data_IF_698063636850
#
_entry.id   IF_698063636850
#
_cell.length_a   1.000
_cell.length_b   1.000
_cell.length_c   1.000
_cell.angle_alpha   90.00
_cell.angle_beta   90.00
_cell.angle_gamma   90.00
#
_symmetry.space_group_name_H-M   'P 1'
#
loop_
_entity.id
_entity.type
_entity.pdbx_description
1 polymer ?
#
# COMPACT_ATOMS: atom_id res chain seq x y z
N UNK A 1 4.15 -11.47 -12.47
CA UNK A 1 3.84 -12.66 -13.29
C UNK A 1 5.27 -13.15 -12.64
N UNK A 2 5.04 -14.39 -12.20
CA UNK A 2 6.20 -15.68 -11.95
C UNK A 2 6.15 -17.00 -12.70
N UNK A 3 7.26 -17.15 -13.52
CA UNK A 3 7.18 -18.69 -14.70
C UNK A 3 7.79 -19.62 -13.64
N UNK A 4 6.34 -20.51 -13.60
CA UNK A 4 6.98 -21.68 -13.04
C UNK A 4 8.01 -22.92 -13.32
N UNK A 5 9.10 -22.78 -13.28
CA UNK A 5 9.75 -24.03 -13.65
C UNK A 5 10.60 -24.96 -12.23
N UNK A 6 9.38 -26.29 -12.33
CA UNK A 6 10.13 -27.29 -11.38
C UNK A 6 10.93 -28.24 -12.01
N UNK A 7 11.98 -28.00 -11.52
CA UNK A 7 13.07 -29.45 -12.09
C UNK A 7 13.48 -30.43 -11.27
N UNK A 8 13.88 -31.56 -11.02
CA UNK A 8 13.54 -32.86 -10.38
C UNK A 8 15.03 -33.83 -10.52
N UNK A 9 16.10 -34.08 -9.66
CA UNK A 9 17.27 -34.56 -9.88
C UNK A 9 17.08 -35.60 -9.01
N UNK A 10 17.93 -37.05 -9.18
CA UNK A 10 17.41 -38.15 -8.39
C UNK A 10 18.80 -39.24 -8.28
N UNK A 11 18.92 -38.93 -6.93
CA UNK A 11 20.04 -39.74 -6.41
C UNK A 11 19.51 -41.42 -5.81
N UNK A 12 20.91 -42.08 -5.56
CA UNK A 12 21.01 -43.55 -5.71
C UNK A 12 21.44 -44.05 -4.23
N UNK A 13 20.48 -44.39 -3.48
CA UNK A 13 21.38 -44.77 -1.97
C UNK A 13 20.46 -45.99 -1.01
N UNK A 14 20.14 -47.09 -0.30
CA UNK A 14 19.62 -47.83 -0.03
C UNK A 14 19.65 -48.01 1.31
N UNK A 15 18.66 -47.85 1.44
CA UNK A 15 17.77 -48.01 2.92
C UNK A 15 16.94 -49.24 3.71
N UNK A 16 17.33 -49.60 4.49
CA UNK A 16 16.50 -51.51 5.10
C UNK A 16 15.19 -50.80 4.93
N UNK A 17 14.26 -52.13 4.78
CA UNK A 17 12.66 -51.75 4.90
C UNK A 17 12.75 -52.55 5.58
N UNK A 18 11.59 -51.86 6.44
CA UNK A 18 11.00 -52.43 7.41
C UNK A 18 9.20 -52.24 7.49
N UNK A 19 8.72 -53.27 7.65
CA UNK A 19 7.24 -53.43 7.58
C UNK A 19 6.52 -52.67 8.74
N UNK A 20 6.59 -51.31 8.81
CA UNK A 20 5.52 -50.59 10.07
C UNK A 20 4.61 -50.18 8.96
N UNK A 21 3.47 -50.63 9.30
CA UNK A 21 1.81 -49.68 8.69
C UNK A 21 2.01 -48.33 8.93
N UNK A 22 1.70 -47.83 8.39
CA UNK A 22 1.68 -46.45 9.34
C UNK A 22 0.18 -45.92 8.84
N UNK A 23 -0.63 -45.23 9.64
CA UNK A 23 -1.81 -44.84 9.61
C UNK A 23 -1.46 -43.37 9.12
N UNK A 24 -2.23 -43.53 8.07
CA UNK A 24 -1.73 -41.76 6.88
C UNK A 24 -3.35 -41.21 7.45
N UNK A 25 -3.09 -40.18 8.29
CA UNK A 25 -3.35 -38.73 8.80
C UNK A 25 -3.37 -37.74 8.51
N UNK A 26 -2.76 -38.12 6.67
CA UNK A 26 -2.40 -36.80 6.09
C UNK A 26 -3.45 -36.53 5.05
N UNK A 27 -4.19 -37.41 4.53
CA UNK A 27 -5.37 -37.51 3.42
C UNK A 27 -6.42 -36.17 4.16
N UNK A 28 -6.78 -36.59 5.08
CA UNK A 28 -7.83 -35.41 5.89
C UNK A 28 -7.00 -34.11 6.01
N UNK A 29 -5.60 -33.89 6.42
CA UNK A 29 -5.27 -32.43 5.98
C UNK A 29 -5.47 -31.47 4.78
N UNK A 30 -5.52 -32.68 3.91
CA UNK A 30 -5.76 -31.95 2.45
C UNK A 30 -6.39 -30.96 1.79
N UNK A 31 -8.18 -30.94 2.50
CA UNK A 31 -8.99 -29.88 1.89
C UNK A 31 -8.82 -28.21 2.83
N UNK A 32 -7.67 -28.32 3.12
CA UNK A 32 -7.52 -26.92 3.86
C UNK A 32 -6.97 -26.05 3.13
N UNK A 33 -6.43 -26.31 2.08
CA UNK A 33 -5.37 -25.33 1.20
C UNK A 33 -5.87 -24.14 1.58
N UNK A 34 -6.79 -23.78 0.90
CA UNK A 34 -7.78 -22.56 1.12
C UNK A 34 -7.51 -21.86 2.13
N UNK A 35 -7.31 -22.30 3.32
CA UNK A 35 -7.39 -22.17 4.79
C UNK A 35 -5.35 -21.17 4.89
N UNK A 36 -4.07 -21.57 4.48
CA UNK A 36 -3.23 -21.72 5.21
C UNK A 36 -2.51 -20.04 4.33
N UNK A 37 -3.00 -20.21 3.23
CA UNK A 37 -2.53 -18.88 2.28
C UNK A 37 -3.61 -17.63 2.60
N UNK A 38 -3.92 -16.97 3.73
CA UNK A 38 -5.10 -16.08 3.58
C UNK A 38 -4.81 -14.77 2.99
N UNK A 39 -3.67 -14.41 2.46
CA UNK A 39 -2.91 -13.36 1.76
C UNK A 39 -3.35 -13.80 0.24
N UNK A 40 -3.87 -14.84 -0.03
CA UNK A 40 -3.34 -14.94 -1.42
C UNK A 40 -4.86 -14.71 -1.83
N UNK A 41 -5.81 -15.08 -1.00
CA UNK A 41 -7.18 -14.08 -1.37
C UNK A 41 -7.40 -12.73 -1.31
N UNK A 42 -6.57 -12.47 -0.57
CA UNK A 42 -6.70 -10.71 -0.29
C UNK A 42 -5.90 -10.31 -1.84
N UNK A 43 -4.79 -10.91 -2.12
CA UNK A 43 -4.18 -10.45 -3.10
C UNK A 43 -4.71 -10.97 -4.70
N UNK A 44 -5.66 -12.07 -4.56
CA UNK A 44 -6.53 -12.32 -5.83
C UNK A 44 -7.64 -11.40 -6.26
N UNK A 45 -8.31 -10.31 -5.36
CA UNK A 45 -9.13 -9.20 -5.42
C UNK A 45 -8.15 -8.18 -6.65
N UNK A 46 -7.25 -8.23 -6.28
CA UNK A 46 -5.71 -7.09 -7.08
C UNK A 46 -6.27 -7.73 -8.05
N UNK A 47 -6.20 -6.30 -9.23
CA UNK A 47 -6.06 -6.46 -11.01
C UNK A 47 -5.05 -7.09 -10.96
N UNK A 48 -5.31 -8.36 -11.90
CA UNK A 48 -3.41 -8.48 -12.52
C UNK A 48 -3.70 -8.07 -13.98
N UNK A 49 -2.56 -7.38 -14.25
CA UNK A 49 -1.79 -7.44 -15.83
C UNK A 49 -0.54 -7.95 -16.19
N UNK A 50 -0.37 -8.96 -17.14
CA UNK A 50 1.15 -9.31 -17.53
C UNK A 50 1.82 -8.02 -17.82
N UNK A 51 3.28 -8.18 -17.43
CA UNK A 51 4.25 -7.84 -17.85
C UNK A 51 5.25 -8.47 -18.67
N UNK A 52 5.66 -7.65 -19.59
CA UNK A 52 7.11 -8.55 -20.17
C UNK A 52 7.89 -8.11 -19.76
N UNK A 53 8.61 -6.72 -19.35
CA UNK A 53 9.74 -5.78 -18.97
C UNK A 53 10.20 -6.17 -17.45
N UNK A 54 11.60 -6.80 -17.48
CA UNK A 54 12.09 -7.10 -15.59
C UNK A 54 11.65 -5.55 -14.61
N UNK A 55 11.31 -4.22 -15.23
CA UNK A 55 10.74 -3.38 -14.71
C UNK A 55 9.45 -2.80 -14.99
N UNK A 56 8.95 -2.98 -14.34
CA UNK A 56 7.10 -2.25 -14.01
C UNK A 56 7.24 -0.90 -13.61
N UNK A 57 6.91 0.09 -14.60
CA UNK A 57 6.59 0.82 -14.48
C UNK A 57 5.15 1.26 -14.20
N UNK A 58 4.30 2.32 -12.93
CA UNK A 58 3.43 3.06 -12.83
C UNK A 58 3.92 4.21 -13.07
N UNK A 59 2.76 5.11 -14.14
CA UNK A 59 3.16 6.50 -14.28
C UNK A 59 2.14 7.19 -13.01
N UNK A 60 2.11 7.34 -11.71
CA UNK A 60 1.41 8.67 -11.54
C UNK A 60 1.17 9.82 -11.91
N UNK A 61 -0.04 10.37 -12.12
CA UNK A 61 -0.17 11.49 -12.57
C UNK A 61 -1.04 12.10 -11.51
N UNK A 62 -0.08 13.16 -11.06
CA UNK A 62 -0.13 14.21 -10.12
C UNK A 62 -1.44 15.06 -10.47
N UNK A 63 -2.34 15.44 -10.10
CA UNK A 63 -3.23 17.15 -10.51
C UNK A 63 -1.59 18.24 -9.88
N UNK A 64 -1.45 19.12 -10.65
CA UNK A 64 -0.80 20.43 -10.22
C UNK A 64 -1.56 21.03 -8.88
N UNK A 65 -0.43 20.81 -7.67
CA UNK A 65 -1.00 21.65 -6.65
C UNK A 65 -1.78 23.14 -6.68
N UNK A 66 -3.00 23.61 -6.21
CA UNK A 66 -3.57 23.90 -6.42
C UNK A 66 -3.52 25.21 -5.28
N UNK A 67 -2.63 25.10 -4.15
CA UNK A 67 -2.18 25.79 -3.02
C UNK A 67 -0.62 25.73 -2.83
N UNK A 68 -0.37 26.57 -2.53
CA UNK A 68 1.04 26.93 -2.50
C UNK A 68 1.42 27.63 -1.18
N UNK A 69 2.22 27.12 -0.28
CA UNK A 69 2.58 27.36 1.21
C UNK A 69 3.36 28.68 1.09
N UNK A 70 3.21 30.13 1.65
CA UNK A 70 4.16 30.80 1.97
C UNK A 70 5.32 30.21 3.12
N UNK A 71 6.93 30.06 3.01
CA UNK A 71 7.47 29.84 3.48
C UNK A 71 8.49 31.25 4.39
N UNK A 72 8.04 31.96 4.20
CA UNK A 72 8.63 33.22 5.19
C UNK A 72 7.42 34.11 5.21
N UNK A 73 7.31 35.52 6.17
CA UNK A 73 6.88 36.11 6.46
C UNK A 73 6.91 37.28 5.54
N UNK A 74 6.40 37.87 4.69
CA UNK A 74 6.74 39.05 3.60
C UNK A 74 6.37 39.95 4.09
N UNK A 75 6.83 41.48 3.76
CA UNK A 75 6.85 42.63 4.19
C UNK A 75 5.04 42.82 3.13
N UNK A 76 4.31 43.90 3.36
CA UNK A 76 3.34 44.35 2.79
C UNK A 76 4.16 45.14 1.38
N UNK A 77 4.69 45.68 1.45
CA UNK A 77 5.38 45.90 0.21
C UNK A 77 6.38 45.23 -0.50
N UNK A 78 6.60 43.97 -0.06
CA UNK A 78 7.48 42.89 -0.57
C UNK A 78 7.31 42.85 -2.35
N UNK A 79 8.09 42.63 -2.97
CA UNK A 79 7.61 41.85 -4.34
C UNK A 79 8.40 41.05 -4.73
N UNK A 80 8.78 40.36 -3.96
CA UNK A 80 9.63 38.87 -3.37
C UNK A 80 8.87 38.27 -2.84
N UNK A 81 8.06 36.98 -2.82
CA UNK A 81 7.74 36.08 -1.86
C UNK A 81 8.84 34.33 -2.21
N UNK A 82 9.14 33.82 -0.68
CA UNK A 82 9.83 32.79 -0.52
C UNK A 82 7.98 31.87 -0.93
N UNK A 83 8.14 30.68 -1.08
CA UNK A 83 7.20 29.71 -1.36
C UNK A 83 8.17 28.09 -0.54
N UNK A 84 7.50 27.31 -0.33
CA UNK A 84 7.83 25.77 0.16
C UNK A 84 8.21 24.97 -0.96
N UNK A 85 6.95 25.16 -1.76
CA UNK A 85 7.09 24.42 -3.29
C UNK A 85 6.34 25.08 -4.19
N UNK A 86 7.42 25.51 -5.45
CA UNK A 86 7.13 26.27 -6.50
C UNK A 86 6.79 25.74 -7.67
N UNK A 87 6.62 24.02 -7.51
CA UNK A 87 6.73 23.60 -8.46
C UNK A 87 7.14 24.07 -10.10
N UNK A 88 5.92 23.71 -10.71
CA UNK A 88 5.62 23.77 -12.24
C UNK A 88 4.26 24.76 -11.95
N UNK A 89 3.82 24.78 -10.64
CA UNK A 89 2.60 25.60 -11.22
C UNK A 89 2.25 26.76 -11.06
N UNK A 90 3.60 27.73 -10.61
CA UNK A 90 3.66 29.21 -11.05
C UNK A 90 4.08 29.23 -12.39
N UNK A 91 3.33 29.95 -13.38
CA UNK A 91 3.71 30.62 -14.20
C UNK A 91 4.03 31.90 -14.54
N UNK A 92 4.61 32.52 -15.30
CA UNK A 92 3.96 33.93 -15.08
C UNK A 92 2.54 34.07 -15.38
N UNK A 93 1.79 35.43 -15.05
CA UNK A 93 0.82 36.03 -15.29
C UNK A 93 -0.10 35.09 -13.98
N UNK A 94 0.42 34.17 -13.29
CA UNK A 94 -0.28 33.44 -12.56
C UNK A 94 -1.17 34.66 -11.24
N UNK A 95 -2.31 34.09 -11.02
CA UNK A 95 -2.71 35.29 -9.96
C UNK A 95 -2.67 34.29 -8.28
N UNK A 96 -2.02 34.91 -7.64
CA UNK A 96 -1.72 34.12 -6.51
C UNK A 96 -3.03 34.92 -4.81
N UNK A 97 -4.00 33.99 -4.75
CA UNK A 97 -4.73 34.93 -3.78
C UNK A 97 -4.42 34.16 -2.49
N UNK A 98 -4.22 35.31 -1.28
CA UNK A 98 -4.44 34.54 -0.25
C UNK A 98 -6.18 34.81 0.50
N UNK A 99 -6.65 33.72 1.64
CA UNK A 99 -7.93 33.83 1.95
C UNK A 99 -8.04 34.52 2.73
N UNK A 100 -6.53 34.41 3.53
CA UNK A 100 -6.53 35.35 5.04
C UNK A 100 -6.82 36.40 5.11
N UNK A 101 -6.14 37.05 3.85
CA UNK A 101 -6.23 38.83 3.65
C UNK A 101 -6.76 39.61 2.58
N UNK A 102 -7.39 38.56 2.23
CA UNK A 102 -7.67 38.76 0.76
C UNK A 102 -7.32 39.84 -0.21
N UNK A 103 -5.94 39.55 -0.01
CA UNK A 103 -5.14 40.17 -1.11
C UNK A 103 -4.46 39.09 -2.35
N UNK A 104 -4.83 39.85 -3.44
CA UNK A 104 -4.12 39.55 -4.70
C UNK A 104 -3.26 39.53 -5.31
N UNK A 105 -2.19 38.75 -5.95
CA UNK A 105 -0.82 39.11 -6.25
C UNK A 105 -0.37 38.71 -7.55
N UNK A 106 -0.19 39.14 -8.71
CA UNK A 106 0.55 38.26 -9.94
C UNK A 106 1.79 37.97 -10.11
N UNK A 107 1.94 36.62 -10.49
CA UNK A 107 3.90 36.47 -10.98
C UNK A 107 4.10 37.23 -11.85
N UNK A 108 4.69 37.95 -11.82
CA UNK A 108 5.93 38.70 -12.88
C UNK A 108 6.52 37.20 -13.80
N UNK A 109 7.55 36.73 -13.27
CA UNK A 109 7.69 36.01 -14.16
C UNK A 109 8.18 34.65 -13.62
N UNK A 110 8.02 33.46 -14.54
CA UNK A 110 8.26 32.35 -14.28
C UNK A 110 9.23 31.84 -13.15
N UNK A 111 8.92 31.31 -11.80
CA UNK A 111 10.41 30.88 -11.28
C UNK A 111 10.79 29.92 -11.29
N UNK A 112 12.29 29.97 -11.15
CA UNK A 112 13.31 28.74 -11.37
C UNK A 112 13.61 28.23 -9.73
N UNK A 113 13.15 29.52 -8.97
CA UNK A 113 13.56 29.69 -7.58
C UNK A 113 12.66 29.85 -6.49
N UNK A 114 12.47 29.13 -5.36
CA UNK A 114 11.54 29.51 -4.33
C UNK A 114 11.63 31.14 -4.27
N UNK A 115 12.35 31.81 -4.40
CA UNK A 115 11.88 33.57 -4.02
C UNK A 115 11.09 33.32 -5.72
N UNK A 116 9.67 34.08 -5.57
CA UNK A 116 8.83 34.35 -6.75
C UNK A 116 8.87 35.24 -6.63
N UNK A 117 9.24 36.70 -7.80
CA UNK A 117 8.94 38.16 -8.06
C UNK A 117 7.16 38.17 -8.19
N UNK A 118 6.93 38.60 -7.58
CA UNK A 118 5.20 39.46 -7.43
C UNK A 118 5.28 40.65 -7.94
N UNK A 119 4.03 41.12 -8.38
CA UNK A 119 3.43 42.73 -8.62
C UNK A 119 2.08 42.80 -8.06
N UNK A 120 1.77 43.52 -7.16
CA UNK A 120 0.70 43.65 -6.10
C UNK A 120 -0.47 44.12 -7.35
N UNK A 121 -1.92 43.57 -7.32
CA UNK A 121 -2.56 43.28 -8.77
C UNK A 121 -3.48 44.09 -7.49
N UNK A 122 -3.90 45.16 -8.72
CA UNK A 122 -4.66 46.16 -8.04
C UNK A 122 -6.56 45.45 -8.15
N UNK A 123 -6.64 44.02 -8.24
CA UNK A 123 -7.94 43.69 -7.75
C UNK A 123 -8.55 43.04 -6.39
N UNK A 124 -7.79 43.90 -5.48
CA UNK A 124 -8.03 43.31 -3.72
C UNK A 124 -8.20 44.84 -3.03
N UNK A 125 -9.52 45.26 -2.36
CA UNK A 125 -9.98 46.12 -1.64
C UNK A 125 -8.91 46.56 -0.62
N UNK A 126 -7.63 46.25 0.06
CA UNK A 126 -6.82 46.32 1.11
C UNK A 126 -5.37 46.00 0.49
N UNK A 127 -4.72 47.57 0.14
CA UNK A 127 -3.67 48.06 -0.24
C UNK A 127 -2.83 47.22 0.90
N UNK A 128 -1.52 46.30 0.47
CA UNK A 128 -0.34 46.02 1.70
C UNK A 128 -0.81 45.53 2.85
N UNK A 129 -1.30 43.96 2.79
CA UNK A 129 -1.11 42.93 3.67
C UNK A 129 0.17 42.19 4.20
N UNK A 130 0.83 41.85 5.11
CA UNK A 130 1.74 41.27 5.20
C UNK A 130 1.28 39.77 5.02
N UNK A 131 1.65 39.02 4.06
CA UNK A 131 1.66 37.43 3.99
C UNK A 131 2.75 36.77 4.71
N UNK A 132 2.21 35.92 5.86
CA UNK A 132 2.69 35.17 6.78
C UNK A 132 3.56 33.62 6.41
N UNK A 133 4.48 33.46 7.30
CA UNK A 133 4.69 31.97 7.07
C UNK A 133 3.50 30.99 6.88
N UNK A 134 3.16 30.17 6.40
CA UNK A 134 2.35 28.99 6.94
C UNK A 134 0.80 29.41 6.25
N UNK A 135 0.25 30.80 5.34
CA UNK A 135 -0.47 31.24 5.09
C UNK A 135 -0.84 30.28 3.95
N UNK A 136 -1.65 29.50 3.56
CA UNK A 136 -2.24 28.79 2.20
C UNK A 136 -2.71 30.07 1.28
N UNK A 137 -1.72 29.68 -0.03
CA UNK A 137 -1.94 30.70 -1.09
C UNK A 137 -2.77 29.82 -2.57
N UNK A 138 -4.01 30.37 -2.72
CA UNK A 138 -4.42 29.47 -3.86
C UNK A 138 -3.95 29.97 -5.06
N UNK A 139 -3.89 29.40 -6.29
CA UNK A 139 -3.35 29.68 -7.56
C UNK A 139 -4.52 29.68 -8.10
N UNK A 140 -4.24 30.69 -8.54
CA UNK A 140 -5.49 31.03 -9.55
C UNK A 140 -4.97 30.91 -11.21
N UNK A 141 -6.30 30.87 -12.46
CA UNK A 141 -5.73 31.22 -13.72
C UNK A 141 -5.09 32.75 -13.95
N UNK A 142 -3.94 32.06 -14.70
CA UNK A 142 -3.09 33.15 -15.68
C UNK A 142 -4.16 34.80 -15.98
N UNK A 143 -4.07 35.60 -15.89
CA UNK A 143 -4.73 37.12 -15.66
C UNK A 143 -3.70 36.98 -17.72
N UNK A 144 -4.82 36.99 -18.77
CA UNK A 144 -4.53 36.71 -19.79
C UNK A 144 -4.88 38.52 -20.66
N UNK A 145 -3.96 39.00 -21.55
CA UNK A 145 -4.17 40.34 -22.05
C UNK A 145 -5.44 39.80 -22.72
N UNK A 146 -5.85 40.35 -23.66
CA UNK A 146 -7.06 40.75 -24.69
C UNK A 146 -6.29 40.27 -26.25
N UNK A 147 -6.76 39.49 -26.86
CA UNK A 147 -5.74 38.67 -27.90
C UNK A 147 -4.32 37.90 -27.51
N UNK A 148 -3.66 37.63 -26.02
CA UNK A 148 -2.76 37.11 -25.94
C UNK A 148 -2.76 35.63 -26.82
N UNK A 149 -1.91 35.52 -28.06
CA UNK A 149 -1.51 34.07 -28.78
C UNK A 149 -0.53 32.96 -27.69
N UNK A 150 -0.31 33.59 -26.62
CA UNK A 150 1.16 32.97 -26.25
C UNK A 150 0.37 31.81 -25.02
N UNK A 151 0.84 30.60 -25.87
CA UNK A 151 0.79 28.73 -25.16
C UNK A 151 1.51 28.79 -24.18
N UNK A 152 0.59 28.48 -22.87
CA UNK A 152 0.98 28.13 -22.02
C UNK A 152 1.29 26.72 -21.59
N UNK A 153 2.07 25.99 -21.39
CA UNK A 153 1.82 24.67 -21.26
C UNK A 153 1.78 24.36 -19.75
N UNK A 154 0.28 23.69 -19.86
CA UNK A 154 0.29 23.13 -18.09
C UNK A 154 0.14 21.72 -18.79
N UNK A 155 1.34 21.23 -17.88
CA UNK A 155 1.37 19.74 -17.46
C UNK A 155 1.28 19.49 -16.35
N UNK A 156 0.71 17.65 -16.45
CA UNK A 156 0.36 16.93 -15.07
C UNK A 156 2.23 16.27 -14.35
N UNK A 157 2.11 16.67 -13.04
CA UNK A 157 3.50 15.70 -12.89
C UNK A 157 3.51 14.65 -12.68
N UNK A 158 4.38 14.27 -13.89
CA UNK A 158 4.15 12.57 -13.99
C UNK A 158 5.52 12.45 -13.02
N UNK A 159 4.89 11.68 -11.94
CA UNK A 159 6.11 10.50 -11.49
C UNK A 159 6.49 9.72 -11.60
N UNK A 160 7.33 8.89 -12.03
CA UNK A 160 7.63 7.81 -12.50
C UNK A 160 8.04 6.48 -11.36
N UNK A 161 6.94 5.97 -10.77
CA UNK A 161 7.24 4.86 -9.66
C UNK A 161 7.43 3.74 -10.55
N UNK A 162 8.70 2.72 -10.23
CA UNK A 162 8.96 1.39 -10.67
C UNK A 162 8.98 0.37 -9.54
N UNK A 163 9.21 -0.96 -10.11
CA UNK A 163 9.34 -1.93 -9.28
C UNK A 163 9.98 -3.16 -10.41
N UNK A 164 10.74 -4.18 -9.42
CA UNK A 164 11.56 -4.89 -10.51
C UNK A 164 10.64 -6.29 -10.27
N UNK A 165 10.98 -7.11 -11.54
CA UNK A 165 10.68 -8.47 -11.37
C UNK A 165 11.58 -9.57 -10.96
N UNK A 166 11.12 -9.91 -9.32
CA UNK A 166 12.11 -10.65 -8.88
C UNK A 166 11.74 -12.51 -9.21
N UNK A 167 12.38 -13.07 -9.60
CA UNK A 167 12.50 -14.51 -10.06
C UNK A 167 13.00 -15.44 -8.58
N UNK A 168 12.06 -16.06 -8.25
CA UNK A 168 11.67 -17.06 -7.14
C UNK A 168 12.03 -18.39 -7.79
N UNK A 169 13.35 -19.41 -7.12
CA UNK A 169 13.27 -20.85 -7.28
C UNK A 169 13.26 -21.24 -5.86
N UNK A 170 12.12 -22.41 -6.10
CA UNK A 170 12.27 -23.33 -5.05
C UNK A 170 12.52 -24.77 -5.60
N UNK A 171 13.75 -26.15 -4.97
CA UNK A 171 13.87 -27.17 -5.53
C UNK A 171 13.40 -28.20 -4.80
N UNK A 172 12.74 -29.21 -4.99
CA UNK A 172 13.38 -30.64 -4.54
C UNK A 172 13.24 -31.55 -5.14
N UNK A 173 14.12 -32.66 -4.04
CA UNK A 173 14.59 -33.61 -4.79
C UNK A 173 14.14 -35.05 -4.06
N UNK A 174 13.98 -36.11 -4.77
CA UNK A 174 13.54 -37.34 -4.82
C UNK A 174 14.33 -38.34 -5.43
N UNK A 175 14.82 -39.45 -4.68
CA UNK A 175 15.58 -40.54 -5.01
C UNK A 175 14.59 -41.35 -5.48
N UNK A 176 14.76 -42.06 -6.76
CA UNK A 176 14.17 -43.15 -7.44
C UNK A 176 13.36 -44.49 -6.61
N UNK A 177 14.11 -44.73 -5.55
CA UNK A 177 14.05 -46.01 -4.96
C UNK A 177 13.16 -45.27 -3.71
N UNK A 178 12.82 -43.75 -2.79
CA UNK A 178 12.14 -43.78 -2.17
C UNK A 178 10.87 -43.37 -2.46
N UNK A 179 10.80 -43.20 -4.13
CA UNK A 179 9.47 -42.96 -4.63
C UNK A 179 8.58 -44.37 -4.61
N UNK A 180 9.31 -45.08 -5.32
CA UNK A 180 8.99 -46.75 -5.43
C UNK A 180 8.61 -47.76 -4.40
N UNK A 181 8.97 -47.11 -3.03
CA UNK A 181 8.38 -47.74 -1.87
C UNK A 181 7.17 -47.98 -1.52
N UNK A 182 6.86 -49.19 -1.18
CA UNK A 182 5.09 -49.18 -0.93
C UNK A 182 4.88 -48.99 0.49
N UNK A 183 6.07 -49.03 1.44
CA UNK A 183 5.79 -48.41 3.57
C UNK A 183 6.21 -46.99 3.08
N UNK A 184 5.90 -46.46 2.35
CA UNK A 184 5.40 -44.90 2.17
C UNK A 184 4.33 -44.44 2.48
N UNK A 185 3.71 -43.36 3.08
CA UNK A 185 2.88 -43.01 3.61
C UNK A 185 2.00 -42.61 1.78
N UNK A 186 0.83 -43.39 1.74
CA UNK A 186 -0.14 -43.46 0.92
C UNK A 186 0.10 -44.10 -0.69
N UNK A 187 1.55 -45.12 -0.33
CA UNK A 187 2.09 -45.97 -1.28
C UNK A 187 2.58 -45.37 -2.37
N UNK A 188 2.79 -46.46 -3.77
CA UNK A 188 4.47 -45.58 -4.69
C UNK A 188 3.64 -44.75 -5.32
N UNK A 189 4.63 -43.33 -5.29
CA UNK A 189 4.46 -42.01 -6.42
C UNK A 189 3.84 -40.85 -5.28
N UNK A 190 2.76 -41.37 -4.02
CA UNK A 190 2.24 -40.28 -3.02
C UNK A 190 2.89 -39.73 -2.47
N UNK A 191 4.61 -39.90 -2.51
CA UNK A 191 4.97 -39.56 -1.48
C UNK A 191 5.48 -38.24 -2.66
N UNK A 192 6.11 -38.45 -3.99
CA UNK A 192 6.48 -37.56 -4.83
C UNK A 192 5.72 -36.07 -4.82
N UNK A 193 4.36 -36.45 -4.78
CA UNK A 193 3.20 -35.79 -5.09
C UNK A 193 2.78 -34.82 -3.67
N UNK A 194 3.02 -35.69 -2.25
CA UNK A 194 2.96 -35.13 -0.73
C UNK A 194 4.06 -34.04 -0.74
N UNK A 195 5.50 -34.34 -1.24
CA UNK A 195 6.54 -32.88 -1.46
C UNK A 195 6.34 -31.99 -2.30
N UNK A 196 5.49 -32.64 -3.36
CA UNK A 196 5.62 -30.98 -4.57
C UNK A 196 4.63 -30.34 -4.07
N UNK A 197 3.62 -30.82 -3.29
CA UNK A 197 2.35 -29.78 -2.52
C UNK A 197 2.79 -29.17 -1.48
N UNK A 198 3.48 -29.89 -0.37
CA UNK A 198 4.51 -29.00 0.50
C UNK A 198 5.72 -27.61 -0.14
N UNK A 199 5.96 -28.08 -1.39
CA UNK A 199 7.04 -26.84 -1.54
C UNK A 199 5.83 -26.14 -2.38
N UNK A 200 5.10 -26.50 -2.84
CA UNK A 200 3.97 -25.43 -3.67
C UNK A 200 3.36 -24.74 -2.33
N UNK A 201 3.22 -25.06 -1.51
CA UNK A 201 2.68 -24.02 -0.35
C UNK A 201 4.11 -23.35 0.23
N UNK A 202 5.48 -23.88 0.40
CA UNK A 202 6.25 -23.10 1.14
C UNK A 202 6.57 -21.98 0.01
N UNK A 203 6.50 -22.64 -1.36
CA UNK A 203 6.68 -21.27 -2.47
C UNK A 203 5.36 -20.17 -2.50
N UNK A 204 4.06 -20.35 -2.32
CA UNK A 204 3.66 -19.13 -2.15
C UNK A 204 3.36 -18.70 -0.79
N UNK A 205 3.40 -19.45 0.68
CA UNK A 205 3.94 -18.79 1.56
C UNK A 205 5.03 -17.08 1.50
N UNK A 206 6.00 -17.97 0.58
CA UNK A 206 7.08 -16.88 0.89
C UNK A 206 6.93 -15.87 -0.11
N UNK A 207 6.22 -15.97 -1.19
CA UNK A 207 5.68 -15.15 -2.27
C UNK A 207 5.24 -14.27 -1.77
N UNK A 208 4.32 -14.81 -1.13
CA UNK A 208 3.02 -13.79 0.12
C UNK A 208 3.95 -12.60 0.36
N UNK A 209 4.89 -13.20 1.19
CA UNK A 209 5.75 -12.60 2.27
C UNK A 209 6.50 -11.50 1.84
N UNK A 210 7.06 -12.14 0.11
CA UNK A 210 7.72 -11.26 -0.66
C UNK A 210 6.86 -9.77 -1.34
N UNK A 211 5.36 -10.27 -1.64
CA UNK A 211 4.66 -9.01 -1.92
C UNK A 211 4.10 -8.42 -1.05
N UNK A 212 4.35 -8.87 0.53
CA UNK A 212 3.75 -7.92 1.74
C UNK A 212 4.93 -7.11 1.91
N UNK A 213 6.44 -7.47 2.06
CA UNK A 213 7.05 -6.88 2.96
C UNK A 213 8.73 -6.76 2.44
N UNK A 214 8.56 -7.20 0.97
CA UNK A 214 9.87 -7.48 -0.35
C UNK A 214 10.32 -6.05 -0.31
N UNK A 215 11.81 -5.43 -0.43
CA UNK A 215 12.55 -4.35 -0.37
C UNK A 215 13.00 -4.38 -2.12
N UNK A 216 12.81 -3.53 -2.85
CA UNK A 216 13.28 -2.98 -3.74
C UNK A 216 14.48 -2.62 -3.89
N UNK A 217 15.55 -3.29 -4.71
CA UNK A 217 17.09 -3.55 -4.40
C UNK A 217 17.39 -4.00 -5.79
N UNK A 218 18.70 -4.07 -5.93
CA UNK A 218 19.76 -4.50 -7.15
C UNK A 218 21.15 -4.63 -6.43
N UNK A 219 21.25 -6.10 -6.31
CA UNK A 219 22.79 -6.40 -5.76
C UNK A 219 23.81 -6.94 -7.17
N UNK A 220 24.69 -7.13 -6.88
CA UNK A 220 25.91 -7.47 -8.15
C UNK A 220 26.22 -6.77 -9.23
N UNK A 221 26.82 -7.06 -10.22
CA UNK A 221 27.60 -5.98 -11.06
C UNK A 221 27.67 -7.13 -12.52
N UNK A 222 27.66 -6.90 -13.38
CA UNK A 222 27.50 -7.55 -14.85
C UNK A 222 26.37 -8.32 -15.42
N UNK A 223 26.66 -9.97 -15.72
CA UNK A 223 25.48 -10.45 -15.78
C UNK A 223 25.32 -11.28 -14.75
N UNK A 224 25.71 -11.21 -13.44
CA UNK A 224 24.98 -11.60 -12.29
C UNK A 224 24.30 -10.45 -11.66
N UNK A 225 23.68 -9.45 -11.85
CA UNK A 225 22.92 -8.51 -11.29
C UNK A 225 21.52 -9.38 -10.97
N UNK A 226 21.05 -9.46 -9.50
CA UNK A 226 20.08 -9.65 -8.84
C UNK A 226 19.32 -8.31 -8.16
N UNK A 227 17.74 -8.72 -9.00
CA UNK A 227 17.27 -7.57 -8.75
C UNK A 227 16.07 -8.06 -7.27
N UNK A 228 15.47 -7.54 -6.62
CA UNK A 228 14.75 -8.03 -5.80
C UNK A 228 13.62 -6.73 -5.84
N UNK A 229 11.95 -7.71 -5.66
CA UNK A 229 11.20 -6.31 -5.84
C UNK A 229 10.74 -6.17 -4.65
N UNK A 230 9.97 -4.79 -4.75
CA UNK A 230 9.57 -4.17 -4.08
C UNK A 230 8.13 -4.46 -3.57
N UNK A 231 7.70 -5.07 -2.41
CA UNK A 231 6.22 -5.25 -1.82
C UNK A 231 5.59 -4.28 -1.23
N UNK A 232 4.39 -4.32 -0.55
CA UNK A 232 3.30 -3.02 -0.22
C UNK A 232 4.14 -2.41 0.76
N UNK A 233 4.97 -2.88 1.51
CA UNK A 233 5.45 -1.93 2.53
C UNK A 233 7.01 -1.14 2.21
N UNK A 234 6.93 -1.42 0.98
CA UNK A 234 8.19 -0.43 0.15
C UNK A 234 7.25 0.56 -0.04
N UNK A 235 6.10 0.65 -0.90
CA UNK A 235 5.11 1.41 -1.69
C UNK A 235 4.27 2.29 -0.54
N UNK A 236 4.13 1.83 0.85
CA UNK A 236 3.83 2.24 1.65
C UNK A 236 4.72 3.39 2.40
N UNK A 237 6.15 2.94 2.59
CA UNK A 237 7.29 4.01 3.24
C UNK A 237 7.60 4.93 2.31
N UNK A 238 7.56 4.69 1.13
CA UNK A 238 8.03 5.62 0.03
C UNK A 238 7.11 6.67 -0.49
N UNK A 239 5.58 6.20 -0.25
CA UNK A 239 4.09 6.70 -0.28
C UNK A 239 4.01 8.59 0.06
N UNK A 240 3.34 8.98 0.02
CA UNK A 240 2.53 10.44 0.66
C UNK A 240 1.81 10.22 1.67
N UNK A 241 1.21 9.22 2.02
CA UNK A 241 0.27 8.71 3.27
C UNK A 241 1.20 8.32 4.29
N UNK A 242 1.87 8.02 4.96
CA UNK A 242 2.58 7.89 5.62
C UNK A 242 2.92 8.12 6.90
N UNK A 243 1.69 7.85 7.78
CA UNK A 243 1.50 8.33 9.67
C UNK A 243 2.47 7.29 10.70
N UNK A 244 3.37 8.47 11.06
CA UNK A 244 4.02 7.01 12.29
C UNK A 244 3.13 7.39 13.37
N UNK A 245 2.55 6.76 13.78
CA UNK A 245 1.79 6.86 15.29
C UNK A 245 2.44 6.83 16.70
N UNK A 246 4.13 7.28 16.64
CA UNK A 246 4.64 7.02 17.43
C UNK A 246 4.62 6.17 18.52
N UNK A 247 4.35 4.98 18.61
CA UNK A 247 4.05 3.83 19.42
C UNK A 247 2.69 3.87 20.15
N UNK A 248 2.04 5.02 19.63
CA UNK A 248 0.95 4.82 20.51
C UNK A 248 -0.45 4.65 19.21
N UNK A 249 -1.13 3.66 19.14
CA UNK A 249 -2.44 3.75 18.20
C UNK A 249 -4.02 4.35 19.16
N UNK A 250 -4.09 5.83 18.99
CA UNK A 250 -5.39 6.34 19.31
C UNK A 250 -6.17 6.59 18.52
N UNK A 251 -7.72 6.89 18.96
CA UNK A 251 -8.69 7.12 18.44
C UNK A 251 -8.56 7.90 17.53
N UNK A 252 -8.29 9.24 18.15
CA UNK A 252 -8.09 10.97 17.57
C UNK A 252 -7.10 10.50 16.10
N UNK A 253 -6.20 9.50 16.44
CA UNK A 253 -5.22 9.85 15.46
C UNK A 253 -5.52 9.22 14.87
N UNK A 254 -6.09 8.09 14.45
CA UNK A 254 -7.21 7.27 13.45
C UNK A 254 -8.00 7.92 12.38
N UNK A 255 -8.74 8.51 13.29
CA UNK A 255 -9.75 9.53 12.45
C UNK A 255 -9.49 10.84 12.00
N UNK A 256 -7.86 11.13 12.44
CA UNK A 256 -7.62 12.31 11.89
C UNK A 256 -6.57 11.64 10.34
N UNK A 257 -6.43 10.56 10.57
CA UNK A 257 -5.53 9.87 9.09
C UNK A 257 -6.75 9.22 8.64
N UNK A 258 -7.65 8.72 8.89
CA UNK A 258 -8.92 8.50 7.66
C UNK A 258 -9.39 9.80 7.34
N UNK A 259 -9.65 11.17 7.89
CA UNK A 259 -9.56 12.36 7.23
C UNK A 259 -8.61 12.77 6.20
N UNK A 260 -7.50 12.53 6.74
CA UNK A 260 -6.45 12.93 5.52
C UNK A 260 -6.25 11.99 4.23
N UNK A 261 -6.85 10.66 4.22
CA UNK A 261 -7.05 10.32 3.64
C UNK A 261 -7.91 9.98 2.63
N UNK A 262 -9.12 10.66 3.27
CA UNK A 262 -10.62 10.91 2.84
C UNK A 262 -10.29 12.09 1.66
N UNK A 263 -9.83 12.91 2.36
CA UNK A 263 -9.68 14.21 1.72
C UNK A 263 -8.65 14.58 0.45
N UNK A 264 -7.56 13.27 0.13
CA UNK A 264 -6.79 12.81 -1.04
C UNK A 264 -7.66 11.87 -1.90
N UNK A 265 -8.58 11.72 -1.47
CA UNK A 265 -9.09 10.31 -2.56
C UNK A 265 -11.06 10.29 -2.23
N UNK A 266 -11.10 11.75 -2.90
CA UNK A 266 -12.57 12.05 -2.96
C UNK A 266 -13.65 11.18 -3.57
N UNK A 267 -13.14 10.79 -4.72
CA UNK A 267 -14.19 9.73 -5.50
C UNK A 267 -13.71 8.32 -4.88
N UNK A 268 -13.48 8.18 -4.00
CA UNK A 268 -13.09 6.85 -3.60
C UNK A 268 -14.95 6.48 -2.31
N UNK A 269 -15.63 5.50 -2.42
CA UNK A 269 -16.14 5.35 -1.06
C UNK A 269 -16.47 4.30 -0.63
N UNK A 270 -15.60 3.68 -1.31
CA UNK A 270 -14.84 1.80 -0.28
C UNK A 270 -13.56 1.67 -0.25
N UNK A 271 -13.17 1.52 0.97
CA UNK A 271 -11.53 1.73 0.95
C UNK A 271 -11.99 -0.18 1.78
N UNK A 272 -10.85 -0.85 1.37
CA UNK A 272 -10.58 -1.91 1.73
C UNK A 272 -8.97 -1.65 2.98
N UNK A 273 -9.47 -1.91 4.33
CA UNK A 273 -8.37 -2.37 5.49
C UNK A 273 -8.05 -3.34 5.63
N UNK A 274 -6.51 -3.18 5.13
CA UNK A 274 -5.47 -4.32 5.48
C UNK A 274 -4.96 -4.18 6.50
N UNK A 275 -4.99 -4.93 8.25
CA UNK A 275 -4.24 -4.66 8.93
C UNK A 275 -3.85 -6.43 10.07
N UNK A 276 -2.96 -5.58 10.68
CA UNK A 276 -2.61 -6.78 11.46
C UNK A 276 -3.34 -6.97 12.87
N UNK A 277 -3.36 -8.17 13.04
CA UNK A 277 -4.69 -9.00 14.47
C UNK A 277 -4.41 -7.96 15.25
N UNK A 278 -3.30 -7.48 15.81
CA UNK A 278 -2.87 -6.84 16.94
C UNK A 278 -3.80 -5.59 17.03
N UNK A 279 -3.84 -4.65 15.77
CA UNK A 279 -4.35 -3.20 15.26
C UNK A 279 -5.90 -2.86 15.41
N UNK A 280 -6.77 -4.53 14.64
CA UNK A 280 -7.56 -4.60 14.96
C UNK A 280 -8.27 -4.98 16.10
N UNK A 281 -7.61 -5.53 16.94
CA UNK A 281 -7.92 -5.44 18.90
C UNK A 281 -7.58 -4.13 19.27
N UNK A 282 -6.77 -3.12 18.88
CA UNK A 282 -7.14 -1.81 19.40
C UNK A 282 -8.41 -0.67 19.08
N UNK A 283 -8.48 -0.88 17.62
CA UNK A 283 -10.12 -0.30 16.78
C UNK A 283 -11.22 -1.20 17.91
N UNK A 284 -11.13 -2.54 18.28
CA UNK A 284 -12.21 -2.97 19.04
C UNK A 284 -12.50 -2.61 20.34
N UNK A 285 -11.35 -1.93 21.25
CA UNK A 285 -10.67 -1.05 22.20
C UNK A 285 -11.46 0.13 22.21
N UNK A 286 -11.64 0.78 20.87
CA UNK A 286 -12.21 1.90 20.71
C UNK A 286 -13.66 2.33 21.26
N UNK A 287 -14.46 0.98 20.69
CA UNK A 287 -15.94 1.14 20.94
C UNK A 287 -16.00 0.61 22.65
N UNK A 288 -15.15 -0.01 23.30
CA UNK A 288 -15.32 -0.83 24.14
C UNK A 288 -15.70 0.01 25.62
N UNK A 289 -15.60 1.28 25.59
CA UNK A 289 -16.50 2.71 26.13
C UNK A 289 -17.78 3.03 26.14
N UNK A 290 -18.16 2.85 24.70
CA UNK A 290 -19.30 2.87 23.97
C UNK A 290 -20.24 2.04 23.97
N UNK A 291 -20.10 1.03 24.25
CA UNK A 291 -21.39 -0.16 24.36
C UNK A 291 -21.58 -0.04 26.09
N UNK A 292 -23.43 -0.21 25.75
CA UNK A 292 -24.01 -0.26 27.08
C UNK A 292 -24.46 -1.84 26.76
N UNK A 293 -24.12 -2.60 28.11
CA UNK A 293 -25.03 -3.78 27.95
C UNK A 293 -26.44 -3.58 28.67
N UNK A 294 -27.30 -4.64 28.04
CA UNK A 294 -28.47 -4.87 28.79
C UNK A 294 -28.00 -5.94 29.71
N UNK A 295 -29.44 -5.70 31.18
CA UNK A 295 -29.27 -6.61 31.79
C UNK A 295 -29.01 -8.02 31.58
N UNK A 296 -30.07 -8.84 30.52
CA UNK A 296 -30.26 -9.87 29.88
C UNK A 296 -29.34 -10.66 29.28
N UNK A 297 -27.63 -10.26 28.98
CA UNK A 297 -27.16 -10.11 27.51
C UNK A 297 -25.98 -11.15 28.27
N UNK A 298 -26.08 -12.61 27.36
CA UNK A 298 -25.30 -13.71 27.52
C UNK A 298 -24.01 -13.54 27.08
N UNK A 299 -23.93 -12.79 26.29
CA UNK A 299 -22.60 -12.33 25.41
C UNK A 299 -22.15 -10.96 25.05
N UNK A 300 -20.70 -10.63 25.20
CA UNK A 300 -20.38 -9.57 25.03
C UNK A 300 -19.35 -9.27 23.82
N UNK A 301 -19.10 -8.19 22.82
CA UNK A 301 -18.28 -8.22 21.67
C UNK A 301 -18.73 -7.23 20.75
N UNK A 302 -18.32 -6.69 19.83
CA UNK A 302 -18.21 -5.75 19.02
C UNK A 302 -17.91 -6.62 17.24
N UNK A 303 -18.66 -7.17 16.18
CA UNK A 303 -18.27 -7.15 15.09
C UNK A 303 -18.28 -6.32 13.87
N UNK A 304 -17.26 -6.18 13.87
CA UNK A 304 -17.44 -4.51 12.75
C UNK A 304 -17.71 -5.06 11.84
N UNK A 305 -18.24 -4.31 10.51
CA UNK A 305 -18.36 -4.99 9.18
C UNK A 305 -17.83 -3.52 8.69
N UNK A 306 -17.79 -2.73 9.27
CA UNK A 306 -17.52 -1.54 8.65
C UNK A 306 -17.25 -0.21 9.49
N UNK A 307 -16.19 0.37 9.55
CA UNK A 307 -16.45 2.44 10.16
C UNK A 307 -16.50 2.84 9.10
N UNK A 308 -17.93 3.68 9.50
CA UNK A 308 -17.82 5.22 8.33
C UNK A 308 -16.72 6.21 9.01
N UNK A 309 -16.66 6.94 8.47
CA UNK A 309 -15.64 7.73 8.76
C UNK A 309 -16.63 9.47 8.44
N UNK A 310 -15.80 10.57 8.98
CA UNK A 310 -16.92 11.83 9.40
C UNK A 310 -17.61 12.01 8.12
N UNK A 311 -16.85 11.91 6.71
CA UNK A 311 -17.39 12.38 5.61
C UNK A 311 -18.51 11.10 4.88
N UNK A 312 -18.50 10.18 5.82
CA UNK A 312 -19.80 9.35 5.15
C UNK A 312 -19.43 8.14 4.64
N UNK A 313 -18.04 8.09 3.96
CA UNK A 313 -17.18 6.61 3.40
C UNK A 313 -16.86 5.83 4.55
N UNK A 314 -17.12 4.59 3.69
CA UNK A 314 -17.17 3.28 4.24
C UNK A 314 -15.98 2.68 4.56
N UNK A 315 -15.35 2.23 5.65
CA UNK A 315 -13.87 1.61 5.80
C UNK A 315 -14.16 0.02 5.62
N UNK A 316 -14.30 -0.39 4.95
CA UNK A 316 -14.64 -1.84 5.16
C UNK A 316 -13.19 -3.20 5.45
N UNK A 317 -14.02 -3.87 6.45
CA UNK A 317 -12.52 -4.85 7.00
C UNK A 317 -12.33 -5.85 6.24
N UNK A 318 -11.27 -6.00 5.74
CA UNK A 318 -10.98 -7.62 4.73
C UNK A 318 -10.49 -8.40 5.80
N UNK A 319 -11.33 -8.56 6.60
CA UNK A 319 -10.97 -9.85 7.29
C UNK A 319 -11.38 -11.51 6.90
N UNK A 320 -10.27 -12.06 6.46
CA UNK A 320 -10.51 -13.48 6.49
C UNK A 320 -9.43 -13.96 7.40
N UNK A 321 -10.20 -14.58 8.92
CA UNK A 321 -9.21 -14.75 10.00
C UNK A 321 -8.57 -16.27 10.02
N UNK A 322 -7.29 -16.13 10.08
CA UNK A 322 -6.30 -17.08 10.42
C UNK A 322 -7.32 -17.72 11.81
N UNK A 323 -8.52 -17.67 12.32
CA UNK A 323 -8.84 -18.02 13.34
C UNK A 323 -10.07 -19.47 12.83
N UNK A 324 -10.68 -19.89 12.01
CA UNK A 324 -10.93 -21.06 11.50
C UNK A 324 -10.44 -21.91 11.72
N UNK A 325 -9.18 -22.33 11.86
CA UNK A 325 -8.49 -23.08 12.40
C UNK A 325 -8.50 -23.75 14.39
N UNK A 326 -8.31 -22.47 14.89
CA UNK A 326 -8.62 -23.41 15.98
C UNK A 326 -9.68 -23.68 16.79
N UNK A 327 -11.10 -23.30 15.81
CA UNK A 327 -12.77 -23.85 16.06
C UNK A 327 -12.51 -25.39 15.36
N UNK A 328 -11.92 -25.38 14.69
CA UNK A 328 -11.88 -26.65 13.65
C UNK A 328 -10.76 -27.32 14.24
N UNK A 329 -9.77 -26.77 14.77
CA UNK A 329 -8.33 -28.28 15.75
C UNK A 329 -9.36 -28.10 16.90
N UNK A 330 -9.77 -27.56 17.82
CA UNK A 330 -11.15 -27.60 18.72
C UNK A 330 -11.89 -28.94 18.38
N UNK A 331 -12.76 -28.67 18.00
CA UNK A 331 -14.05 -29.30 17.05
C UNK A 331 -13.52 -30.65 16.38
N UNK A 332 -12.48 -31.32 16.16
CA UNK A 332 -11.14 -32.28 15.76
C UNK A 332 -10.27 -32.71 17.05
N UNK A 333 -10.21 -32.04 17.97
CA UNK A 333 -9.95 -32.95 19.17
C UNK A 333 -10.84 -34.06 20.12
N UNK A 334 -12.34 -32.99 19.88
CA UNK A 334 -13.55 -33.78 20.97
C UNK A 334 -14.20 -34.46 20.00
N UNK A 335 -13.67 -35.18 18.61
CA UNK A 335 -14.36 -35.92 18.08
C UNK A 335 -13.63 -37.08 17.46
#
# INVERSE_FOLDING_TARGET
>A
MATLTVIGTGGSANLPVTNELKIDLWKKRQTAFGAIAPLTKILSRLAVNSAHNFEIDVIEENEMPTVVIVATTESSVSTTIVVQAYGTTLVADTQLFNPRTNDIRTVDTTPTTQSVTVTISQAGTTSSAVWVAGDPIEVLPPQLAENDETLRPVSVQSSRVFNYQQLAKLQYAITRLNDELTTNFGGPGEFRQMLKRQKLREFTEKTEKLKMFGGRGTSGSGASIKRASGGLNHFLRTGSLFKNFNGTFTESGWDNWLGDYSDQNPDKDFVDFLCAPNILRQINYFAKDKIRISPQAKMYGLNYMGIATETGKTVQECQRRILELERTIKEMKDA
#
